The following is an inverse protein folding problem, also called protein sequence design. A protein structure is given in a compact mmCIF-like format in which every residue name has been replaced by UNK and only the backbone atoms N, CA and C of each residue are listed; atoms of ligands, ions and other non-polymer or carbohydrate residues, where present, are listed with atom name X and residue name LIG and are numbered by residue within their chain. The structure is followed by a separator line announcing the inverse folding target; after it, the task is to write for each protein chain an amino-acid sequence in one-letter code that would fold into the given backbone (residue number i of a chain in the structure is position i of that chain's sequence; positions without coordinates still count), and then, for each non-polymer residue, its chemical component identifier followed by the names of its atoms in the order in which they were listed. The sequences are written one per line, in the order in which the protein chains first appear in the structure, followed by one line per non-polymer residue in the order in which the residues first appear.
data_IF_207064221766
#
_entry.id   IF_207064221766
#
_cell.length_a   1.000
_cell.length_b   1.000
_cell.length_c   1.000
_cell.angle_alpha   90.00
_cell.angle_beta   90.00
_cell.angle_gamma   90.00
#
_symmetry.space_group_name_H-M   'P 1'
#
loop_
_entity.id
_entity.type
_entity.pdbx_description
1 polymer ?
#
# COMPACT_ATOMS: atom_id res chain seq x y z
N UNK A 1 -34.69 24.47 -36.09
CA UNK A 1 -33.76 23.63 -35.69
C UNK A 1 -32.18 24.63 -35.40
N UNK A 2 -32.15 24.88 -34.13
CA UNK A 2 -30.63 25.51 -33.86
C UNK A 2 -29.22 25.07 -34.40
N UNK A 3 -28.81 25.54 -35.64
CA UNK A 3 -27.44 24.89 -35.92
C UNK A 3 -26.49 24.83 -34.29
N UNK A 4 -26.16 23.26 -33.98
CA UNK A 4 -25.33 23.23 -32.81
C UNK A 4 -23.87 23.37 -33.66
N UNK A 5 -22.75 24.19 -33.03
CA UNK A 5 -21.47 24.60 -33.49
C UNK A 5 -21.16 23.23 -33.29
N UNK A 6 -20.47 22.25 -34.46
CA UNK A 6 -19.70 21.09 -34.52
C UNK A 6 -18.56 20.89 -33.21
N UNK A 7 -17.93 21.97 -32.67
CA UNK A 7 -17.46 21.97 -32.06
C UNK A 7 -18.06 21.76 -30.46
N UNK A 8 -19.20 21.60 -30.61
CA UNK A 8 -20.29 21.63 -28.87
C UNK A 8 -20.19 20.16 -29.23
N UNK A 9 -20.22 19.37 -30.10
CA UNK A 9 -20.69 17.99 -30.44
C UNK A 9 -19.25 17.37 -29.54
N UNK A 10 -18.30 17.52 -30.66
CA UNK A 10 -16.62 17.35 -30.22
C UNK A 10 -16.54 17.11 -28.53
N UNK A 11 -16.92 18.58 -27.76
CA UNK A 11 -16.99 18.99 -26.34
C UNK A 11 -17.78 17.73 -25.75
N UNK A 12 -18.58 17.16 -26.03
CA UNK A 12 -19.40 16.62 -25.52
C UNK A 12 -18.75 15.33 -25.27
N UNK A 13 -18.59 14.65 -26.63
CA UNK A 13 -18.10 13.56 -26.44
C UNK A 13 -17.08 13.06 -26.06
N UNK A 14 -15.71 14.54 -25.91
CA UNK A 14 -14.74 14.83 -25.15
C UNK A 14 -14.71 14.39 -24.06
N UNK A 15 -15.89 15.39 -23.43
CA UNK A 15 -16.11 15.60 -21.57
C UNK A 15 -16.78 14.01 -21.46
N UNK A 16 -17.42 13.39 -22.41
CA UNK A 16 -18.06 12.06 -21.79
C UNK A 16 -16.78 10.85 -21.71
N UNK A 17 -15.57 10.61 -22.73
CA UNK A 17 -14.44 9.84 -22.36
C UNK A 17 -13.16 10.38 -21.57
N UNK A 18 -13.23 11.68 -21.28
CA UNK A 18 -12.61 12.07 -20.04
C UNK A 18 -12.88 11.30 -18.75
N UNK A 19 -14.49 11.84 -18.53
CA UNK A 19 -15.24 10.87 -17.23
C UNK A 19 -14.97 9.35 -17.21
N UNK A 20 -15.00 8.87 -18.72
CA UNK A 20 -14.79 7.27 -18.32
C UNK A 20 -13.51 7.25 -18.06
N UNK A 21 -12.18 7.03 -18.30
CA UNK A 21 -11.15 7.43 -17.88
C UNK A 21 -11.13 8.02 -16.36
N UNK A 22 -11.34 9.01 -15.85
CA UNK A 22 -11.26 8.85 -14.26
C UNK A 22 -12.24 7.74 -14.14
N UNK A 23 -13.47 7.35 -14.43
CA UNK A 23 -13.90 5.73 -13.71
C UNK A 23 -13.23 5.01 -13.90
N UNK A 24 -12.64 4.57 -15.18
CA UNK A 24 -11.76 3.01 -15.77
C UNK A 24 -10.71 3.38 -13.91
N UNK A 25 -9.70 4.71 -14.06
CA UNK A 25 -8.59 4.91 -13.43
C UNK A 25 -9.00 4.16 -11.96
N UNK A 26 -10.03 4.84 -11.27
CA UNK A 26 -10.76 4.72 -9.72
C UNK A 26 -10.79 2.85 -9.84
N UNK A 27 -12.15 2.64 -10.70
CA UNK A 27 -12.53 1.01 -10.95
C UNK A 27 -10.88 0.32 -10.74
N UNK A 28 -9.67 0.86 -11.42
CA UNK A 28 -8.32 -0.22 -11.31
C UNK A 28 -7.69 0.03 -9.90
N UNK A 29 -8.05 1.11 -9.43
CA UNK A 29 -6.87 1.32 -8.03
C UNK A 29 -8.19 0.50 -6.82
N UNK A 30 -9.77 0.66 -7.36
CA UNK A 30 -10.53 -0.40 -6.12
C UNK A 30 -10.03 -1.81 -6.12
N UNK A 31 -9.60 -2.58 -7.67
CA UNK A 31 -9.37 -3.70 -8.10
C UNK A 31 -8.24 -3.90 -7.50
N UNK A 32 -7.27 -2.89 -7.61
CA UNK A 32 -5.95 -3.43 -6.99
C UNK A 32 -6.00 -3.49 -5.48
N UNK A 33 -6.66 -2.83 -4.72
CA UNK A 33 -7.10 -2.77 -3.30
C UNK A 33 -7.84 -3.87 -2.78
N UNK A 34 -8.75 -4.62 -4.06
CA UNK A 34 -9.05 -5.84 -3.57
C UNK A 34 -8.48 -7.05 -4.12
N UNK A 35 -7.71 -6.97 -4.82
CA UNK A 35 -6.57 -7.80 -5.31
C UNK A 35 -5.25 -8.13 -4.07
N UNK A 36 -4.79 -7.24 -3.46
CA UNK A 36 -4.21 -6.64 -2.27
C UNK A 36 -4.79 -7.57 -0.97
N UNK A 37 -6.37 -7.77 -0.65
CA UNK A 37 -6.89 -8.30 0.24
C UNK A 37 -6.94 -9.62 0.52
N UNK A 38 -7.42 -9.97 -1.73
CA UNK A 38 -7.44 -11.38 -1.33
C UNK A 38 -5.90 -12.46 -1.58
N UNK A 39 -5.07 -11.65 -2.00
CA UNK A 39 -3.89 -12.21 -1.97
C UNK A 39 -3.46 -12.05 -0.42
N UNK A 40 -3.77 -11.05 0.47
CA UNK A 40 -3.32 -11.11 2.20
C UNK A 40 -3.34 -12.41 2.62
N UNK A 41 -4.16 -13.27 2.92
CA UNK A 41 -3.94 -14.46 3.12
C UNK A 41 -3.58 -15.63 2.88
N UNK A 42 -2.75 -15.19 1.24
CA UNK A 42 -2.05 -16.58 0.73
C UNK A 42 -0.66 -16.63 1.20
N UNK A 43 -0.21 -14.75 1.36
CA UNK A 43 1.23 -14.25 1.60
C UNK A 43 1.79 -15.32 2.90
N UNK A 44 2.74 -15.71 2.84
CA UNK A 44 3.67 -16.46 3.65
C UNK A 44 3.61 -15.68 4.87
N UNK A 45 3.73 -14.23 4.98
CA UNK A 45 4.26 -13.65 6.23
C UNK A 45 2.54 -14.06 7.06
N UNK A 46 0.98 -14.34 6.54
CA UNK A 46 0.43 -13.98 7.34
C UNK A 46 -0.34 -15.40 7.82
N UNK A 47 0.43 -16.38 7.54
CA UNK A 47 -0.06 -17.84 7.42
C UNK A 47 0.72 -18.63 8.88
N UNK A 48 2.04 -17.91 9.36
CA UNK A 48 2.70 -18.08 10.65
C UNK A 48 2.27 -17.00 11.35
N UNK A 49 1.10 -16.24 12.20
CA UNK A 49 1.42 -15.42 13.08
C UNK A 49 2.14 -15.81 13.94
N UNK A 50 3.00 -15.06 14.75
CA UNK A 50 3.58 -15.30 16.35
C UNK A 50 2.58 -15.93 17.39
N UNK A 51 1.16 -15.30 16.71
CA UNK A 51 0.05 -15.81 18.13
C UNK A 51 -0.38 -17.00 17.75
N UNK A 52 -0.16 -17.36 16.76
CA UNK A 52 -0.30 -19.16 16.55
C UNK A 52 0.29 -20.13 16.91
N UNK A 53 1.97 -19.94 17.19
CA UNK A 53 2.76 -20.82 17.19
C UNK A 53 3.39 -20.40 18.94
N UNK A 54 3.07 -19.36 19.56
CA UNK A 54 3.53 -18.58 21.17
C UNK A 54 3.33 -20.13 21.86
N UNK A 55 4.09 -20.34 22.95
CA UNK A 55 3.81 -21.44 23.89
C UNK A 55 3.69 -20.80 25.41
N UNK A 56 3.74 -20.97 26.42
CA UNK A 56 3.71 -20.71 27.54
C UNK A 56 5.12 -20.79 28.15
N UNK A 57 6.29 -22.02 27.40
CA UNK A 57 7.99 -22.47 27.91
C UNK A 57 7.71 -22.12 26.24
N UNK A 58 9.29 -21.06 25.68
CA UNK A 58 10.00 -21.26 25.02
C UNK A 58 10.58 -21.99 24.28
N UNK A 59 11.17 -23.37 25.12
CA UNK A 59 11.68 -24.17 24.12
C UNK A 59 10.36 -25.72 23.15
N UNK A 60 9.25 -25.55 23.57
CA UNK A 60 8.05 -25.85 23.03
C UNK A 60 7.69 -25.33 21.48
N UNK A 61 8.22 -24.02 21.15
CA UNK A 61 7.67 -23.80 20.18
C UNK A 61 8.53 -24.04 18.90
N UNK A 62 7.84 -24.63 18.04
CA UNK A 62 8.36 -24.90 16.79
C UNK A 62 8.38 -24.09 15.90
N UNK A 63 9.49 -23.85 15.43
CA UNK A 63 10.00 -23.18 14.45
C UNK A 63 10.46 -23.44 13.08
N UNK A 64 9.74 -24.84 12.65
CA UNK A 64 10.13 -25.85 11.55
C UNK A 64 9.35 -25.17 10.38
N UNK A 65 8.38 -24.89 10.43
CA UNK A 65 7.13 -24.21 9.30
C UNK A 65 7.43 -23.04 8.94
N UNK A 66 7.82 -22.15 10.08
CA UNK A 66 8.69 -20.68 9.57
C UNK A 66 10.02 -20.37 8.57
N UNK A 67 10.79 -21.69 9.31
CA UNK A 67 12.13 -21.60 8.78
C UNK A 67 12.24 -22.40 7.51
N UNK A 68 11.11 -23.12 7.09
CA UNK A 68 11.30 -23.77 6.02
C UNK A 68 10.89 -23.10 4.62
N UNK A 69 9.58 -22.03 5.39
CA UNK A 69 9.19 -20.67 4.64
C UNK A 69 9.95 -19.34 4.62
N UNK A 70 11.10 -19.88 4.85
CA UNK A 70 12.17 -18.89 4.58
C UNK A 70 12.41 -17.46 5.48
N UNK A 71 11.70 -17.61 6.37
CA UNK A 71 11.29 -16.34 7.72
C UNK A 71 12.71 -17.36 9.01
N UNK A 72 12.41 -16.68 10.01
CA UNK A 72 13.07 -16.96 11.13
C UNK A 72 11.92 -16.06 12.39
N UNK A 73 12.28 -16.70 13.65
CA UNK A 73 12.07 -17.74 14.87
C UNK A 73 13.12 -16.41 15.65
N UNK A 74 12.70 -15.23 16.55
CA UNK A 74 14.08 -15.02 17.45
C UNK A 74 12.89 -14.58 19.08
N UNK A 75 13.29 -14.94 19.75
CA UNK A 75 13.23 -14.86 21.45
C UNK A 75 13.76 -13.66 22.57
N UNK A 76 13.29 -12.98 22.50
CA UNK A 76 13.73 -11.70 23.32
C UNK A 76 13.49 -11.88 24.58
N UNK A 77 14.05 -12.49 26.14
CA UNK A 77 13.68 -12.30 26.89
C UNK A 77 13.73 -11.24 27.93
N UNK A 78 13.12 -11.15 29.10
CA UNK A 78 12.29 -9.87 29.90
C UNK A 78 13.74 -9.23 30.34
N UNK A 79 15.30 -9.46 30.13
CA UNK A 79 16.12 -9.21 30.14
C UNK A 79 16.60 -8.67 28.71
N UNK A 80 16.05 -8.44 27.64
CA UNK A 80 16.87 -8.36 26.06
C UNK A 80 17.60 -8.79 25.79
N UNK A 81 17.63 -10.14 26.53
CA UNK A 81 18.53 -11.40 25.80
C UNK A 81 18.27 -11.78 24.71
N UNK A 82 18.52 -12.29 23.92
CA UNK A 82 17.92 -13.21 22.30
C UNK A 82 18.33 -14.89 22.73
N UNK A 83 17.47 -14.97 23.90
CA UNK A 83 17.68 -16.90 24.15
C UNK A 83 17.33 -17.77 23.19
N UNK A 84 16.74 -17.44 22.20
CA UNK A 84 16.67 -18.33 20.90
C UNK A 84 16.69 -17.44 19.91
N UNK A 85 17.21 -18.31 18.47
CA UNK A 85 17.48 -17.58 17.67
C UNK A 85 17.12 -18.84 16.40
N UNK A 86 16.57 -19.35 15.00
CA UNK A 86 16.20 -19.76 14.16
C UNK A 86 15.93 -19.44 12.94
N UNK A 87 16.63 -19.44 11.71
CA UNK A 87 16.56 -18.96 10.69
C UNK A 87 16.90 -17.99 10.44
N UNK A 88 16.17 -16.82 9.74
CA UNK A 88 16.32 -15.59 9.07
C UNK A 88 16.87 -14.83 10.36
N UNK A 89 18.00 -13.99 10.93
CA UNK A 89 18.27 -13.09 12.06
C UNK A 89 18.20 -12.00 11.48
N UNK A 90 17.38 -11.27 11.72
CA UNK A 90 17.70 -9.46 11.94
C UNK A 90 18.07 -8.86 13.07
N UNK A 91 18.13 -9.47 13.80
CA UNK A 91 18.55 -8.61 15.29
C UNK A 91 20.20 -8.82 15.50
N UNK A 92 20.58 -10.08 15.23
CA UNK A 92 21.99 -10.23 14.76
C UNK A 92 22.92 -9.50 16.08
N UNK A 93 22.50 -9.78 17.36
CA UNK A 93 22.80 -9.98 18.15
C UNK A 93 22.37 -10.67 19.50
N UNK A 94 23.33 -10.97 20.66
CA UNK A 94 22.77 -11.98 21.56
C UNK A 94 22.29 -11.50 22.93
N UNK A 95 22.23 -10.07 22.54
CA UNK A 95 21.75 -9.05 23.86
C UNK A 95 21.92 -7.85 23.71
N UNK A 96 20.28 -7.23 23.72
CA UNK A 96 20.34 -5.93 23.60
C UNK A 96 20.05 -4.79 24.55
N UNK A 97 20.07 -3.78 24.31
CA UNK A 97 20.04 -2.85 25.36
C UNK A 97 18.44 -2.41 25.35
N UNK A 98 17.55 -2.12 26.25
CA UNK A 98 16.45 -1.37 26.39
C UNK A 98 16.15 -0.17 25.10
N UNK A 99 17.29 0.35 24.90
CA UNK A 99 17.11 1.51 24.05
C UNK A 99 16.50 0.89 22.32
N UNK A 100 18.16 -0.31 22.47
CA UNK A 100 18.05 -0.78 20.89
C UNK A 100 16.79 -1.82 20.50
N UNK A 101 16.34 -2.28 21.78
CA UNK A 101 15.01 -3.27 21.59
C UNK A 101 13.80 -2.17 21.33
N UNK A 102 13.66 -1.47 22.09
CA UNK A 102 12.33 -0.12 22.03
C UNK A 102 12.52 0.35 20.40
N UNK A 103 13.91 0.72 20.05
CA UNK A 103 14.21 0.87 18.39
C UNK A 103 13.88 0.24 17.53
N UNK A 104 13.85 -1.29 17.47
CA UNK A 104 13.89 -2.56 17.11
C UNK A 104 11.94 -2.34 16.71
N UNK A 105 11.67 -2.26 18.06
CA UNK A 105 9.96 -2.66 17.61
C UNK A 105 9.08 -1.22 17.52
N UNK A 106 9.66 -0.27 17.40
CA UNK A 106 9.40 0.92 16.39
C UNK A 106 9.72 1.31 15.49
N UNK A 107 10.42 0.38 14.99
CA UNK A 107 11.38 0.88 13.80
C UNK A 107 10.56 -0.73 12.55
N UNK A 108 9.80 -1.38 13.44
CA UNK A 108 9.52 -2.71 12.78
C UNK A 108 8.88 -2.51 11.32
N UNK A 109 8.25 -2.07 11.72
CA UNK A 109 6.87 -1.54 10.61
C UNK A 109 8.09 -0.57 8.99
N UNK A 110 8.73 -0.24 9.50
CA UNK A 110 9.27 0.64 8.31
C UNK A 110 10.56 -0.33 7.82
N UNK A 111 11.13 -1.16 8.23
CA UNK A 111 12.01 -2.18 7.61
C UNK A 111 11.22 -3.28 6.37
N UNK A 112 11.94 -3.81 5.31
CA UNK A 112 12.14 -4.12 4.04
C UNK A 112 11.46 -5.70 4.95
N UNK A 113 11.36 -6.35 6.23
CA UNK A 113 10.64 -7.48 6.63
C UNK A 113 9.52 -7.52 7.44
N UNK A 114 8.80 -8.08 7.25
CA UNK A 114 7.56 -8.36 8.35
C UNK A 114 7.76 -8.64 9.28
N UNK A 115 7.74 -8.24 10.91
CA UNK A 115 7.73 -8.77 11.72
C UNK A 115 6.44 -8.56 12.98
N UNK A 116 5.68 -10.05 13.23
CA UNK A 116 5.22 -10.23 13.82
C UNK A 116 5.51 -10.44 15.85
N UNK A 117 5.07 -9.52 16.28
CA UNK A 117 5.28 -9.66 17.42
C UNK A 117 4.36 -9.80 18.63
N UNK A 118 4.48 -10.65 19.76
CA UNK A 118 4.06 -10.68 20.58
C UNK A 118 4.42 -11.36 21.61
N UNK A 119 4.35 -10.28 23.10
CA UNK A 119 4.34 -10.63 24.38
C UNK A 119 3.98 -11.71 24.95
N UNK A 120 4.52 -12.78 25.73
CA UNK A 120 4.42 -13.74 26.76
C UNK A 120 3.82 -13.84 28.25
N UNK A 121 3.18 -12.69 28.71
CA UNK A 121 3.29 -12.76 30.04
C UNK A 121 4.26 -14.00 31.09
N UNK A 122 3.49 -14.84 30.88
CA UNK A 122 3.76 -15.98 32.00
C UNK A 122 4.84 -16.53 31.70
N UNK A 123 5.75 -16.38 30.36
CA UNK A 123 6.80 -16.91 29.97
C UNK A 123 8.45 -15.37 30.01
N UNK A 124 7.54 -14.23 30.49
CA UNK A 124 8.28 -12.93 30.34
C UNK A 124 9.29 -12.75 29.47
N UNK A 125 8.59 -13.44 28.18
CA UNK A 125 9.58 -13.22 26.72
C UNK A 125 8.79 -12.11 25.17
N UNK A 126 8.88 -12.03 24.80
CA UNK A 126 8.82 -11.64 23.38
C UNK A 126 9.32 -12.41 22.40
N UNK A 127 7.86 -13.48 21.66
CA UNK A 127 7.83 -13.69 20.09
C UNK A 127 8.25 -13.00 18.96
N UNK A 128 9.24 -13.01 18.43
CA UNK A 128 9.51 -12.32 16.87
C UNK A 128 9.34 -13.25 16.11
N UNK A 129 8.60 -13.45 15.12
CA UNK A 129 8.34 -14.19 13.38
C UNK A 129 8.76 -13.01 12.66
N UNK A 130 9.57 -13.31 11.76
CA UNK A 130 10.23 -11.96 10.64
C UNK A 130 10.23 -12.99 9.40
N UNK A 131 9.32 -12.63 8.43
CA UNK A 131 9.81 -12.58 6.81
C UNK A 131 10.28 -11.51 6.18
N UNK A 132 11.09 -12.40 4.92
CA UNK A 132 11.08 -10.88 4.23
C UNK A 132 10.24 -10.64 3.48
N UNK A 133 10.12 -9.29 3.77
CA UNK A 133 8.92 -8.69 2.59
C UNK A 133 8.90 -8.98 0.63
N UNK A 134 8.47 -9.84 0.23
CA UNK A 134 8.05 -9.99 -1.49
C UNK A 134 7.51 -7.93 -2.03
N UNK A 135 6.76 -7.75 -2.02
CA UNK A 135 6.43 -6.51 -2.25
C UNK A 135 5.67 -5.59 -1.27
N UNK A 136 5.37 -4.71 -0.98
CA UNK A 136 4.48 -4.11 0.47
C UNK A 136 3.36 -2.90 -0.34
N UNK A 137 2.25 -3.28 -0.69
CA UNK A 137 1.43 -2.47 -1.16
C UNK A 137 -0.01 -1.89 -0.33
N UNK A 138 0.28 -1.04 0.64
CA UNK A 138 -0.17 -0.74 1.72
C UNK A 138 -1.80 0.32 1.50
N UNK A 139 -2.63 -0.21 1.08
CA UNK A 139 -3.76 0.82 1.03
C UNK A 139 -4.65 1.06 1.96
N UNK A 140 -4.37 2.01 2.93
CA UNK A 140 -5.75 1.73 4.08
C UNK A 140 -5.97 2.98 3.94
N UNK A 141 -7.40 3.33 4.53
CA UNK A 141 -7.27 4.41 4.89
C UNK A 141 -8.48 4.34 6.37
N UNK A 142 -7.49 5.10 7.03
CA UNK A 142 -7.78 5.51 8.76
C UNK A 142 -8.30 6.64 8.91
N UNK A 143 -9.53 6.31 9.54
CA UNK A 143 -10.13 7.50 10.60
C UNK A 143 -10.37 7.60 11.52
N UNK A 144 -9.58 8.14 12.07
CA UNK A 144 -10.09 8.50 13.84
C UNK A 144 -10.57 9.45 14.48
N UNK A 145 -11.45 9.89 14.56
CA UNK A 145 -12.43 11.19 15.27
C UNK A 145 -11.62 11.70 16.34
N UNK A 146 -11.03 10.98 17.26
CA UNK A 146 -10.16 11.55 18.37
C UNK A 146 -8.98 12.42 17.80
N UNK A 147 -8.44 12.21 16.39
CA UNK A 147 -7.57 13.08 15.67
C UNK A 147 -7.80 14.22 15.73
N UNK A 148 -6.66 15.07 16.14
CA UNK A 148 -6.60 16.66 16.02
C UNK A 148 -6.98 17.40 14.84
N UNK A 149 -8.35 18.18 15.11
CA UNK A 149 -8.35 18.97 13.84
C UNK A 149 -7.61 19.69 12.89
N UNK A 150 -6.23 19.65 13.16
CA UNK A 150 -5.23 20.09 12.48
C UNK A 150 -5.03 19.32 11.29
N UNK A 151 -4.81 18.19 12.30
CA UNK A 151 -4.14 16.68 11.50
C UNK A 151 -5.02 16.43 10.15
N UNK A 152 -6.78 16.26 10.74
CA UNK A 152 -7.38 16.19 9.38
C UNK A 152 -7.45 17.17 8.07
N UNK A 153 -7.49 18.88 8.97
CA UNK A 153 -7.00 19.68 7.50
C UNK A 153 -5.94 19.39 6.77
N UNK A 154 -4.81 19.02 7.31
CA UNK A 154 -3.59 18.98 6.49
C UNK A 154 -3.83 17.75 5.26
N UNK A 155 -3.91 16.44 6.48
CA UNK A 155 -4.51 15.19 5.22
C UNK A 155 -5.71 15.25 4.42
N UNK A 156 -6.19 16.47 4.60
CA UNK A 156 -7.29 16.60 3.66
C UNK A 156 -7.29 17.08 2.40
N UNK A 157 -6.07 17.96 2.80
CA UNK A 157 -5.97 19.27 1.89
C UNK A 157 -4.44 18.68 0.99
N UNK A 158 -4.07 17.83 1.17
CA UNK A 158 -2.89 16.67 0.78
C UNK A 158 -3.36 15.79 -0.43
N UNK A 159 -4.82 15.72 0.39
CA UNK A 159 -5.30 14.74 -0.43
C UNK A 159 -6.21 15.30 -1.56
N UNK A 160 -6.71 16.44 -1.24
CA UNK A 160 -7.58 17.40 -1.99
C UNK A 160 -6.40 17.70 -3.58
N UNK A 161 -5.22 18.13 -3.21
CA UNK A 161 -4.06 18.51 -4.28
C UNK A 161 -3.79 17.52 -5.01
N UNK A 162 -3.59 16.72 -4.54
CA UNK A 162 -3.09 15.33 -5.08
C UNK A 162 -4.34 15.14 -6.43
N UNK A 163 -5.73 15.03 -5.70
CA UNK A 163 -6.86 14.55 -6.83
C UNK A 163 -6.69 15.79 -8.23
N UNK A 164 -6.57 16.75 -7.76
CA UNK A 164 -6.81 17.97 -8.20
C UNK A 164 -5.37 18.14 -9.45
N UNK A 165 -4.64 17.60 -9.14
CA UNK A 165 -3.05 17.78 -9.90
C UNK A 165 -3.40 16.63 -10.75
N UNK A 166 -4.62 15.59 -10.53
CA UNK A 166 -4.40 14.45 -11.42
C UNK A 166 -5.28 15.01 -12.13
N UNK A 167 -6.78 15.76 -11.82
CA UNK A 167 -7.69 16.02 -12.64
C UNK A 167 -6.95 16.88 -13.82
N UNK A 168 -6.11 18.19 -13.40
CA UNK A 168 -5.96 18.89 -14.20
C UNK A 168 -5.07 18.18 -15.35
N UNK A 169 -4.14 17.11 -15.35
CA UNK A 169 -2.78 16.44 -16.11
C UNK A 169 -3.90 15.73 -16.68
N UNK A 170 -4.76 15.19 -16.36
CA UNK A 170 -6.10 14.22 -17.45
C UNK A 170 -7.18 15.29 -18.20
N UNK A 171 -7.07 16.21 -17.66
CA UNK A 171 -7.94 17.39 -18.59
C UNK A 171 -7.05 18.14 -19.64
N UNK A 172 -5.56 18.57 -19.24
CA UNK A 172 -4.94 18.91 -20.10
C UNK A 172 -4.63 18.10 -21.29
N UNK A 173 -4.07 16.61 -21.05
CA UNK A 173 -3.40 15.52 -21.89
C UNK A 173 -4.67 15.57 -22.66
N UNK A 174 -6.58 15.16 -21.96
CA UNK A 174 -7.34 15.19 -23.05
C UNK A 174 -7.62 16.47 -23.77
N UNK A 175 -7.49 17.18 -23.63
CA UNK A 175 -7.57 18.60 -24.20
C UNK A 175 -6.80 18.71 -25.42
N UNK A 176 -5.49 18.31 -25.40
CA UNK A 176 -4.38 17.92 -26.40
C UNK A 176 -4.86 17.40 -27.37
N UNK A 177 -5.16 15.90 -26.78
CA UNK A 177 -5.18 15.13 -27.62
C UNK A 177 -6.72 15.34 -28.76
N UNK A 178 -7.99 16.21 -27.92
CA UNK A 178 -9.00 16.58 -28.66
C UNK A 178 -8.77 17.72 -29.70
N UNK A 179 -7.48 18.31 -29.12
CA UNK A 179 -6.59 19.35 -30.14
C UNK A 179 -6.77 18.75 -31.73
N UNK A 180 -5.50 17.48 -31.39
CA UNK A 180 -4.97 17.15 -32.46
C UNK A 180 -6.37 15.87 -33.55
N UNK A 181 -6.92 15.79 -32.86
CA UNK A 181 -8.23 14.70 -33.41
C UNK A 181 -8.87 15.53 -34.37
N UNK A 182 -9.65 17.01 -33.44
CA UNK A 182 -9.96 17.61 -34.04
C UNK A 182 -9.31 18.66 -35.50
N UNK A 183 -7.92 18.85 -35.49
CA UNK A 183 -6.85 18.92 -37.17
C UNK A 183 -7.16 17.69 -37.50
N UNK A 184 -6.82 16.71 -37.31
CA UNK A 184 -6.82 15.60 -37.62
C UNK A 184 -8.00 15.16 -38.68
N UNK A 185 -8.82 15.03 -38.62
CA UNK A 185 -10.32 15.26 -39.31
C UNK A 185 -10.60 16.39 -40.12
N UNK A 186 -11.11 17.74 -39.37
CA UNK A 186 -11.10 18.97 -40.17
C UNK A 186 -10.08 19.27 -41.47
N UNK A 187 -8.68 19.20 -40.85
CA UNK A 187 -7.99 19.51 -42.02
C UNK A 187 -7.84 18.84 -43.20
N UNK A 188 -7.78 17.37 -43.71
CA UNK A 188 -8.23 17.04 -44.60
C UNK A 188 -10.03 17.03 -45.45
N UNK A 189 -10.74 16.90 -44.33
CA UNK A 189 -12.52 17.71 -45.17
C UNK A 189 -12.29 19.20 -45.58
N UNK A 190 -11.88 19.93 -45.03
CA UNK A 190 -11.18 21.41 -45.29
C UNK A 190 -10.59 20.88 -46.68
N UNK A 191 -9.35 20.62 -46.95
CA UNK A 191 -8.86 20.23 -48.71
C UNK A 191 -9.84 19.50 -49.30
N UNK A 192 -10.56 18.56 -48.72
CA UNK A 192 -11.88 18.28 -49.82
C UNK A 192 -12.72 18.95 -50.20
N UNK A 193 -13.09 19.95 -49.36
CA UNK A 193 -13.81 20.95 -49.78
C UNK A 193 -13.53 21.80 -50.88
N UNK A 194 -11.93 22.53 -50.55
CA UNK A 194 -11.58 23.47 -50.88
C UNK A 194 -10.79 23.19 -52.18
N UNK A 195 -10.82 21.83 -52.59
CA UNK A 195 -9.94 21.21 -53.72
C UNK A 195 -8.74 20.57 -53.67
#
# INVERSE_FOLDING_TARGET
MKKRKLSNQFLKNFLVIFLLAILDTILALMLLSFASRLIAGSLTKNRYPASAIIKDDYEQIDASAVVQNGGGVQIVDREYRVVYSKGLDTIGKDELTAEEFTAFLTESKSKPYHYDIVYKPKGEFWLIVTFPTSIRLDFSLVYNKEAAAGDFMRAGSAIAFVVLSYLLILALTAFIYSRITAASITVPLRKLCDG
#
